data_IF_261599648554
#
_entry.id   IF_261599648554
#
_cell.length_a   1.000
_cell.length_b   1.000
_cell.length_c   1.000
_cell.angle_alpha   90.00
_cell.angle_beta   90.00
_cell.angle_gamma   90.00
#
_symmetry.space_group_name_H-M   'P 1'
#
loop_
_entity.id
_entity.type
_entity.pdbx_description
1 polymer ?
#
# COMPACT_ATOMS: atom_id res chain seq x y z
N UNK A 1 -1.39 8.56 12.32
CA UNK A 1 -2.28 8.61 11.91
C UNK A 1 -3.12 10.38 12.28
N UNK A 2 -3.19 10.87 11.27
CA UNK A 2 -3.87 12.57 11.32
C UNK A 2 -5.20 12.38 10.46
N UNK A 3 -6.22 13.16 11.28
CA UNK A 3 -8.03 13.33 10.46
C UNK A 3 -7.71 14.90 11.03
N UNK A 4 -8.19 15.67 9.83
CA UNK A 4 -8.71 16.54 9.84
C UNK A 4 -10.44 16.69 8.82
N UNK A 5 -10.89 17.49 9.33
CA UNK A 5 -12.36 17.23 8.95
C UNK A 5 -13.03 18.67 9.48
N UNK A 6 -13.82 19.59 8.61
CA UNK A 6 -14.23 20.53 8.89
C UNK A 6 -15.46 20.69 7.60
N UNK A 7 -16.42 21.97 7.92
CA UNK A 7 -17.87 21.91 6.79
C UNK A 7 -17.18 21.79 5.37
N UNK A 8 -16.06 22.01 4.69
CA UNK A 8 -16.05 21.94 3.42
C UNK A 8 -14.29 21.10 3.32
N UNK A 9 -13.93 20.69 4.17
CA UNK A 9 -12.58 19.83 4.14
C UNK A 9 -12.34 18.54 5.10
N UNK A 10 -11.57 17.18 4.38
CA UNK A 10 -11.84 16.44 5.17
C UNK A 10 -10.48 16.13 4.87
N UNK A 11 -9.72 16.09 5.06
CA UNK A 11 -7.69 15.97 4.96
C UNK A 11 -7.64 14.27 5.85
N UNK A 12 -7.42 13.34 5.54
CA UNK A 12 -6.73 11.90 6.51
C UNK A 12 -5.22 11.71 5.77
N UNK A 13 -4.49 11.53 6.65
CA UNK A 13 -3.23 10.69 6.28
C UNK A 13 -2.66 9.80 7.16
N UNK A 14 -1.79 8.78 6.88
CA UNK A 14 -1.64 7.58 8.00
C UNK A 14 -0.11 7.43 7.25
N UNK A 15 0.99 6.94 8.51
CA UNK A 15 2.11 6.58 8.17
C UNK A 15 2.60 5.59 8.64
N UNK A 16 2.88 4.21 8.51
CA UNK A 16 3.30 3.12 9.21
C UNK A 16 4.94 2.88 8.67
N UNK A 17 5.48 2.66 9.85
CA UNK A 17 6.86 1.55 9.93
C UNK A 17 6.60 0.60 10.48
N UNK A 18 6.96 -1.05 10.14
CA UNK A 18 6.98 -1.84 11.04
C UNK A 18 7.33 -3.08 10.21
N UNK A 19 7.75 -4.26 10.73
CA UNK A 19 8.07 -5.68 10.61
C UNK A 19 6.85 -6.98 10.38
N UNK A 20 7.06 -7.40 9.37
CA UNK A 20 6.23 -8.62 8.99
C UNK A 20 4.23 -8.22 9.33
N UNK A 21 4.31 -6.89 8.05
CA UNK A 21 2.89 -6.55 8.30
C UNK A 21 1.97 -7.17 7.20
N UNK A 22 2.07 -8.14 7.28
CA UNK A 22 1.16 -9.26 6.36
C UNK A 22 -0.17 -9.28 6.96
N UNK A 23 -0.62 -9.30 8.08
CA UNK A 23 -1.50 -9.70 9.29
C UNK A 23 -2.47 -8.63 8.58
N UNK A 24 -1.85 -7.35 8.20
CA UNK A 24 -2.61 -5.89 7.79
C UNK A 24 -2.46 -5.43 6.22
N UNK A 25 -2.46 -6.91 5.40
CA UNK A 25 -2.86 -6.25 4.55
C UNK A 25 -2.25 -5.60 3.51
N UNK A 26 -0.42 -5.25 4.41
CA UNK A 26 0.16 -4.93 3.61
C UNK A 26 1.64 -5.71 2.78
N UNK A 27 2.54 -5.05 2.69
CA UNK A 27 3.53 -5.80 2.08
C UNK A 27 4.29 -6.31 3.53
N UNK A 28 4.82 -7.52 3.14
CA UNK A 28 5.83 -7.50 4.74
C UNK A 28 6.12 -8.93 4.37
N UNK A 29 6.77 -9.72 5.81
CA UNK A 29 6.60 -11.16 5.72
C UNK A 29 7.77 -11.47 6.21
N UNK A 30 8.97 -12.15 5.91
CA UNK A 30 9.93 -13.14 6.92
C UNK A 30 10.76 -13.58 5.97
N UNK A 31 12.53 -13.59 5.94
CA UNK A 31 13.46 -14.18 5.45
C UNK A 31 13.88 -15.36 6.07
N UNK A 32 14.21 -16.91 5.38
CA UNK A 32 15.02 -17.32 6.06
C UNK A 32 16.24 -17.14 5.94
N UNK A 33 17.00 -17.10 7.53
CA UNK A 33 18.60 -16.28 7.65
C UNK A 33 19.27 -17.77 7.47
N UNK A 34 19.15 -18.76 8.38
CA UNK A 34 19.69 -19.62 8.52
C UNK A 34 18.89 -21.09 8.81
N UNK A 35 19.66 -22.40 8.35
CA UNK A 35 18.98 -23.05 8.97
C UNK A 35 20.13 -24.12 9.40
N UNK A 36 19.62 -24.72 10.44
CA UNK A 36 20.54 -25.66 10.78
C UNK A 36 20.49 -27.20 10.49
N UNK A 37 21.29 -27.79 9.65
CA UNK A 37 21.76 -28.68 9.26
C UNK A 37 21.48 -30.08 9.70
N UNK A 38 21.72 -30.14 11.15
CA UNK A 38 21.36 -31.31 12.11
C UNK A 38 19.63 -31.65 12.46
N UNK A 39 19.32 -30.41 13.18
CA UNK A 39 17.98 -30.48 13.50
C UNK A 39 16.81 -29.85 12.30
N UNK A 40 17.47 -29.04 11.16
CA UNK A 40 16.34 -28.40 10.42
C UNK A 40 15.68 -27.46 10.86
N UNK A 41 16.00 -26.44 12.23
CA UNK A 41 15.35 -25.59 12.74
C UNK A 41 15.95 -24.27 11.62
N UNK A 42 14.71 -23.58 11.52
CA UNK A 42 15.26 -22.14 10.92
C UNK A 42 15.16 -21.00 11.82
N UNK A 43 16.18 -19.90 11.28
CA UNK A 43 16.23 -18.73 11.85
C UNK A 43 15.67 -17.85 10.71
N UNK A 44 15.00 -16.86 10.99
CA UNK A 44 13.94 -15.87 10.29
C UNK A 44 14.53 -14.61 10.86
N UNK A 45 14.66 -13.25 9.47
CA UNK A 45 14.88 -12.48 10.04
C UNK A 45 13.37 -11.27 9.11
N UNK A 46 12.96 -10.33 9.92
CA UNK A 46 11.52 -9.49 9.40
C UNK A 46 11.98 -8.88 8.28
N UNK A 47 10.60 -9.00 7.62
CA UNK A 47 10.89 -7.46 6.46
C UNK A 47 10.14 -6.36 6.86
N UNK A 48 11.42 -5.34 7.00
CA UNK A 48 10.41 -4.17 7.41
C UNK A 48 10.21 -3.30 5.94
N UNK A 49 8.91 -2.30 6.41
CA UNK A 49 8.38 -1.49 5.78
C UNK A 49 7.68 -0.88 5.81
N UNK A 50 7.72 0.10 4.93
CA UNK A 50 7.17 1.59 5.46
C UNK A 50 5.86 2.14 4.31
N UNK A 51 4.77 2.39 4.59
CA UNK A 51 3.59 2.99 4.13
C UNK A 51 3.05 3.67 4.19
N UNK A 52 2.89 4.56 3.66
CA UNK A 52 1.88 6.25 3.83
C UNK A 52 1.27 6.35 3.08
N UNK A 53 -0.17 6.96 3.68
CA UNK A 53 -0.83 7.27 2.26
C UNK A 53 -1.42 9.36 2.74
N UNK A 54 -2.10 9.99 2.00
CA UNK A 54 -2.86 11.11 2.44
C UNK A 54 -4.28 10.95 1.18
N UNK A 55 -5.15 11.55 2.05
CA UNK A 55 -6.53 11.16 1.41
C UNK A 55 -7.18 13.10 1.58
N UNK A 56 -7.05 13.87 0.68
CA UNK A 56 -8.28 15.17 0.84
C UNK A 56 -8.86 14.75 -0.37
N UNK A 57 -10.39 15.56 0.53
CA UNK A 57 -11.71 15.91 -0.11
C UNK A 57 -12.03 17.11 0.21
N UNK A 58 -12.41 18.26 -0.83
CA UNK A 58 -12.87 19.13 -0.61
C UNK A 58 -14.44 19.18 -1.06
N UNK A 59 -15.03 20.38 -0.49
CA UNK A 59 -16.66 20.64 -0.60
C UNK A 59 -17.80 19.84 0.07
N UNK A 60 -19.01 20.31 -0.36
CA UNK A 60 -20.46 19.91 0.50
C UNK A 60 -21.26 18.89 -0.82
N UNK A 61 -21.91 19.59 -2.01
CA UNK A 61 -22.56 19.30 -2.72
C UNK A 61 -21.64 18.66 -4.26
N UNK A 62 -20.94 19.54 -4.49
CA UNK A 62 -19.87 18.63 -5.01
C UNK A 62 -18.29 18.65 -4.86
N UNK A 63 -17.86 17.50 -4.45
CA UNK A 63 -16.83 16.65 -3.45
C UNK A 63 -15.84 16.22 -4.43
N UNK A 64 -14.81 17.02 -5.04
CA UNK A 64 -13.31 16.53 -5.55
C UNK A 64 -12.76 16.09 -4.25
N UNK A 65 -12.03 15.27 -4.82
CA UNK A 65 -10.92 14.38 -4.02
C UNK A 65 -9.72 13.94 -4.40
N UNK A 66 -8.34 13.49 -3.75
CA UNK A 66 -7.41 12.85 -4.26
C UNK A 66 -7.30 11.93 -2.89
N UNK A 67 -6.65 10.86 -3.61
CA UNK A 67 -5.46 10.07 -2.82
C UNK A 67 -4.47 9.74 -3.79
N UNK A 68 -3.54 9.77 -2.39
CA UNK A 68 -1.97 9.18 -2.69
C UNK A 68 -1.07 8.45 -1.60
N UNK A 69 -0.97 7.14 -2.48
CA UNK A 69 -0.13 5.81 -1.48
C UNK A 69 0.86 6.08 -1.88
N UNK A 70 2.04 5.61 -0.94
CA UNK A 70 3.04 4.59 -1.40
C UNK A 70 3.93 3.49 -0.71
N UNK A 71 4.19 2.80 -0.45
CA UNK A 71 4.44 1.52 0.05
C UNK A 71 6.43 1.20 -0.42
N UNK A 72 6.66 0.92 0.62
CA UNK A 72 8.15 0.40 0.29
C UNK A 72 8.76 -0.68 0.83
N UNK A 73 9.41 -1.65 0.66
CA UNK A 73 10.21 -2.85 1.01
C UNK A 73 11.21 -2.36 1.20
N UNK A 74 11.66 -1.89 2.50
CA UNK A 74 12.84 -1.90 3.15
C UNK A 74 14.11 -2.80 3.68
N UNK A 75 13.38 -4.12 3.03
CA UNK A 75 14.51 -5.79 3.29
C UNK A 75 14.68 -6.05 4.94
N UNK A 76 15.65 -7.40 5.04
CA UNK A 76 15.22 -7.85 6.35
C UNK A 76 16.65 -7.40 7.05
N UNK A 77 17.72 -6.24 6.37
CA UNK A 77 18.88 -5.83 7.02
C UNK A 77 19.72 -7.16 7.55
N UNK A 78 19.26 -7.94 7.56
CA UNK A 78 20.21 -9.64 7.29
C UNK A 78 19.99 -10.18 5.67
N UNK A 79 21.12 -11.18 5.85
CA UNK A 79 21.28 -12.06 4.71
C UNK A 79 20.26 -13.17 4.93
N UNK A 80 19.48 -13.62 3.60
CA UNK A 80 18.39 -14.58 3.47
C UNK A 80 18.16 -15.28 2.25
N UNK A 81 18.29 -16.35 2.31
CA UNK A 81 18.18 -17.30 1.26
C UNK A 81 16.79 -17.29 0.86
N UNK A 82 15.44 -16.82 1.41
CA UNK A 82 13.95 -17.10 0.85
C UNK A 82 13.22 -16.33 1.93
N UNK A 83 12.42 -15.67 1.13
CA UNK A 83 11.35 -14.59 0.98
C UNK A 83 10.32 -15.87 1.77
N UNK A 84 9.08 -15.05 2.21
CA UNK A 84 8.21 -15.87 2.75
C UNK A 84 7.18 -14.29 3.41
N UNK A 85 6.11 -14.26 2.75
CA UNK A 85 5.12 -13.26 3.14
C UNK A 85 4.47 -12.58 1.60
N UNK A 86 3.69 -11.33 1.88
CA UNK A 86 3.19 -10.80 0.70
C UNK A 86 3.46 -9.80 -0.26
N UNK A 87 4.19 -9.99 -1.29
CA UNK A 87 4.30 -9.44 -2.13
C UNK A 87 6.30 -9.01 -1.87
N UNK A 88 6.60 -10.67 -1.76
CA UNK A 88 8.02 -10.98 -1.50
C UNK A 88 8.86 -10.49 -2.77
N UNK A 89 8.10 -10.45 -4.06
CA UNK A 89 8.51 -9.82 -5.05
C UNK A 89 8.88 -8.58 -5.55
N UNK A 90 8.00 -7.50 -4.45
CA UNK A 90 7.57 -6.20 -4.91
C UNK A 90 8.64 -5.45 -4.15
N UNK A 91 9.25 -4.38 -4.57
CA UNK A 91 9.92 -3.38 -4.04
C UNK A 91 9.48 -2.22 -3.55
N UNK A 92 8.17 -1.79 -4.54
CA UNK A 92 7.14 -0.30 -4.03
C UNK A 92 5.91 -0.51 -4.35
N UNK A 93 4.92 -0.08 -4.16
CA UNK A 93 3.85 0.51 -4.73
C UNK A 93 3.38 1.76 -4.46
N UNK A 94 3.01 2.39 -5.74
CA UNK A 94 2.46 3.73 -5.96
C UNK A 94 1.12 4.44 -6.13
N UNK A 95 0.27 4.59 -5.57
CA UNK A 95 -1.22 4.62 -6.02
C UNK A 95 -1.42 5.85 -5.96
N UNK A 96 -2.38 6.35 -6.71
CA UNK A 96 -3.11 8.00 -7.33
C UNK A 96 -4.21 7.55 -7.53
N UNK A 97 -5.47 8.34 -7.05
CA UNK A 97 -6.49 8.82 -7.24
C UNK A 97 -7.06 10.01 -7.04
N UNK A 98 -7.88 9.81 -8.29
CA UNK A 98 -9.14 11.25 -8.10
C UNK A 98 -10.24 10.97 -8.19
N UNK A 99 -10.83 11.72 -7.27
CA UNK A 99 -12.66 11.10 -7.60
C UNK A 99 -13.48 12.44 -7.20
N UNK A 100 -14.62 12.19 -8.12
CA UNK A 100 -15.67 13.18 -7.89
C UNK A 100 -17.07 12.79 -7.81
N UNK A 101 -17.94 13.15 -6.31
CA UNK A 101 -18.71 12.96 -5.98
C UNK A 101 -20.21 14.18 -6.01
N UNK A 102 -20.97 13.90 -6.33
CA UNK A 102 -22.34 14.96 -6.19
C UNK A 102 -23.58 14.76 -5.39
N UNK A 103 -23.62 15.15 -4.46
CA UNK A 103 -24.85 14.89 -3.22
C UNK A 103 -25.73 15.62 -3.87
N UNK A 104 -27.22 14.80 -4.26
CA UNK A 104 -28.46 15.50 -3.75
C UNK A 104 -29.85 14.90 -3.67
N UNK A 105 -30.46 15.57 -2.61
CA UNK A 105 -31.36 14.88 -1.55
C UNK A 105 -31.02 13.44 -1.54
N UNK A 106 -31.58 12.12 -2.18
CA UNK A 106 -31.74 11.16 -1.35
C UNK A 106 -30.73 10.21 -2.54
N UNK A 107 -29.76 11.18 -3.54
CA UNK A 107 -28.67 10.66 -4.19
C UNK A 107 -27.36 10.43 -4.13
N UNK A 108 -26.76 10.02 -4.29
CA UNK A 108 -25.35 10.38 -4.74
C UNK A 108 -24.47 9.43 -5.91
N UNK A 109 -24.39 10.32 -6.45
CA UNK A 109 -23.54 10.07 -8.00
C UNK A 109 -22.06 9.74 -7.70
N UNK A 110 -20.83 9.54 -7.70
CA UNK A 110 -19.07 8.83 -7.78
C UNK A 110 -19.00 8.06 -9.05
N UNK A 111 -17.47 9.36 -9.57
CA UNK A 111 -16.54 8.97 -10.27
C UNK A 111 -15.35 9.41 -10.17
N UNK A 112 -14.57 7.85 -10.04
CA UNK A 112 -12.98 7.45 -9.54
C UNK A 112 -12.20 7.48 -10.45
N UNK A 113 -10.96 7.59 -10.45
CA UNK A 113 -10.14 6.89 -11.30
C UNK A 113 -9.06 6.62 -10.48
N UNK A 114 -8.42 5.95 -10.58
CA UNK A 114 -7.29 5.34 -9.95
C UNK A 114 -6.09 4.44 -10.95
N UNK A 115 -4.86 4.93 -10.36
CA UNK A 115 -3.72 4.78 -11.31
C UNK A 115 -2.67 3.64 -10.00
N UNK A 116 -2.33 2.75 -10.47
CA UNK A 116 -1.71 2.07 -9.37
C UNK A 116 -0.42 1.28 -9.90
N UNK A 117 1.20 1.45 -9.49
CA UNK A 117 1.78 1.25 -10.28
C UNK A 117 2.74 0.37 -8.91
N UNK A 118 3.30 -0.60 -8.98
CA UNK A 118 3.82 -1.94 -8.71
C UNK A 118 5.42 -2.24 -9.29
N UNK A 119 6.30 -2.40 -8.95
CA UNK A 119 7.42 -2.27 -8.89
C UNK A 119 8.04 -3.44 -8.70
N UNK A 120 8.26 -5.02 -9.61
CA UNK A 120 8.46 -6.52 -9.33
C UNK A 120 9.96 -6.13 -9.91
N UNK A 121 10.78 -7.55 -9.39
CA UNK A 121 12.07 -7.65 -9.55
C UNK A 121 12.58 -8.74 -8.66
N UNK A 122 13.85 -9.29 -8.28
CA UNK A 122 14.47 -9.86 -7.72
C UNK A 122 15.41 -9.28 -6.09
N UNK A 123 15.50 -10.70 -5.36
CA UNK A 123 15.28 -10.82 -4.00
C UNK A 123 17.11 -10.52 -3.93
N UNK A 124 17.27 -9.58 -3.36
CA UNK A 124 19.10 -9.58 -3.17
C UNK A 124 19.03 -10.40 -2.09
N UNK A 125 20.16 -11.63 -1.99
CA UNK A 125 20.20 -12.58 -0.68
C UNK A 125 20.93 -11.79 0.35
N UNK A 126 21.56 -10.63 0.06
CA UNK A 126 22.48 -9.92 1.48
C UNK A 126 21.14 -9.12 2.14
N UNK A 127 20.34 -8.61 1.77
CA UNK A 127 19.27 -7.84 2.62
C UNK A 127 18.13 -8.22 2.64
N UNK A 128 17.33 -8.99 1.92
CA UNK A 128 16.42 -9.33 1.37
C UNK A 128 15.05 -8.25 0.89
N UNK A 129 16.08 -7.10 0.11
CA UNK A 129 15.37 -6.23 -0.80
C UNK A 129 15.56 -6.90 -1.99
N UNK A 130 14.31 -5.76 -2.69
CA UNK A 130 13.98 -6.31 -4.23
C UNK A 130 14.51 -5.81 -5.18
N UNK A 131 15.30 -5.63 -5.99
CA UNK A 131 16.52 -5.07 -7.23
C UNK A 131 15.95 -5.80 -8.48
N UNK A 132 16.57 -5.03 -9.25
CA UNK A 132 16.39 -5.29 -11.31
C UNK A 132 14.96 -4.92 -11.64
N UNK A 133 14.42 -4.24 -10.78
CA UNK A 133 12.74 -3.72 -10.98
C UNK A 133 12.41 -3.49 -11.85
N UNK A 134 11.13 -4.06 -12.74
CA UNK A 134 10.17 -3.36 -13.33
C UNK A 134 9.13 -3.21 -13.31
N UNK A 135 8.55 -2.07 -13.53
CA UNK A 135 6.99 -1.78 -13.25
C UNK A 135 5.72 -2.18 -13.67
N UNK A 136 5.00 -2.44 -13.71
CA UNK A 136 3.72 -2.75 -13.80
C UNK A 136 2.76 -1.60 -13.09
N UNK A 137 2.01 -0.95 -14.11
CA UNK A 137 0.82 -0.07 -14.14
C UNK A 137 -0.65 -1.23 -14.60
N UNK A 138 -1.85 -0.36 -13.64
CA UNK A 138 -2.87 -0.91 -13.47
C UNK A 138 -3.81 0.70 -13.61
N UNK A 139 -4.58 0.76 -14.21
CA UNK A 139 -5.74 1.75 -14.60
C UNK A 139 -7.03 1.52 -14.04
N UNK A 140 -7.64 1.79 -13.36
CA UNK A 140 -9.46 1.80 -12.76
C UNK A 140 -9.96 2.93 -12.90
N UNK A 141 -11.23 2.48 -13.31
CA UNK A 141 -12.34 3.53 -13.16
C UNK A 141 -13.51 3.25 -12.70
N UNK A 142 -13.94 3.89 -11.29
CA UNK A 142 -15.52 3.18 -10.95
C UNK A 142 -16.34 4.21 -11.38
N UNK A 143 -17.78 4.48 -11.42
CA UNK A 143 -18.73 4.99 -11.59
C UNK A 143 -19.61 4.16 -10.12
N UNK A 144 -20.39 5.16 -9.43
CA UNK A 144 -21.21 4.70 -8.32
C UNK A 144 -22.48 5.67 -8.38
N UNK A 145 -23.57 4.68 -8.64
CA UNK A 145 -25.10 5.88 -7.85
C UNK A 145 -25.53 5.16 -7.05
N UNK A 146 -25.82 5.62 -5.96
CA UNK A 146 -26.37 5.38 -4.62
C UNK A 146 -27.73 5.91 -4.10
N UNK A 147 -28.46 5.26 -4.01
CA UNK A 147 -29.71 5.98 -3.31
C UNK A 147 -29.77 5.48 -1.78
N UNK A 148 -30.44 6.87 -0.82
CA UNK A 148 -30.45 6.63 0.36
C UNK A 148 -32.46 7.01 0.43
N UNK A 149 -32.36 6.36 1.37
CA UNK A 149 -33.88 6.25 1.65
C UNK A 149 -34.51 6.70 3.47
#
# INVERSE_FOLDING_TARGET
HVRYTNKNWFIAAKSVLGSNLTQTSMLGGYGVKAIDKLTGEQEYASILNSSSWLNVVYGQKWKPGIFLGYTKNLGTGDAVTKLYGTGTDVDQVVMAGAELTYNVAHWKFGLEYTLSSAWYGSMDASNGKIKDTHSVCNNRIVGVAMFMF
#
